data_IF_545930715163
#
_entry.id   IF_545930715163
#
_cell.length_a   1.000
_cell.length_b   1.000
_cell.length_c   1.000
_cell.angle_alpha   90.00
_cell.angle_beta   90.00
_cell.angle_gamma   90.00
#
_symmetry.space_group_name_H-M   'P 1'
#
loop_
_entity.id
_entity.type
_entity.pdbx_description
1 polymer ?
#
# COMPACT_ATOMS: atom_id res chain seq x y z
N UNK A 1 1.57 27.07 -9.47
CA UNK A 1 1.30 25.79 -10.26
C UNK A 1 0.63 24.56 -10.49
N UNK A 2 -0.74 25.03 -10.77
CA UNK A 2 -1.86 23.96 -10.44
C UNK A 2 -1.03 22.57 -11.47
N UNK A 3 -0.84 21.82 -10.48
CA UNK A 3 -0.51 20.19 -11.28
C UNK A 3 -1.80 19.63 -11.11
N UNK A 4 -2.38 19.51 -12.69
CA UNK A 4 -3.61 19.03 -13.15
C UNK A 4 -2.94 17.53 -13.30
N UNK A 5 -2.76 16.69 -12.49
CA UNK A 5 -2.46 15.27 -12.27
C UNK A 5 -3.66 14.45 -13.21
N UNK A 6 -3.78 13.68 -14.26
CA UNK A 6 -4.37 12.56 -14.31
C UNK A 6 -4.06 11.68 -13.24
N UNK A 7 -5.31 10.51 -13.13
CA UNK A 7 -5.40 9.51 -12.37
C UNK A 7 -5.24 8.17 -12.80
N UNK A 8 -4.70 7.47 -12.60
CA UNK A 8 -5.06 6.40 -12.92
C UNK A 8 -5.12 5.02 -11.91
N UNK A 9 -6.46 4.71 -11.23
CA UNK A 9 -6.19 3.84 -10.31
C UNK A 9 -6.44 2.12 -10.57
N UNK A 10 -5.26 1.70 -9.97
CA UNK A 10 -5.36 0.19 -10.36
C UNK A 10 -5.45 -0.65 -8.95
N UNK A 11 -5.74 -1.77 -8.59
CA UNK A 11 -6.13 -2.68 -7.59
C UNK A 11 -4.74 -3.57 -7.83
N UNK A 12 -4.21 -3.70 -6.75
CA UNK A 12 -2.60 -4.44 -7.36
C UNK A 12 -2.39 -5.57 -6.25
N UNK A 13 -2.87 -6.84 -6.88
CA UNK A 13 -2.11 -7.85 -5.60
C UNK A 13 -0.36 -8.05 -5.35
N UNK A 14 -0.50 -7.23 -4.38
CA UNK A 14 1.05 -7.80 -4.01
C UNK A 14 0.92 -9.02 -2.80
N UNK A 15 0.50 -10.32 -3.09
CA UNK A 15 0.75 -11.46 -1.87
C UNK A 15 2.79 -11.41 -2.02
N UNK A 16 3.11 -10.92 -1.35
CA UNK A 16 4.56 -11.28 -1.06
C UNK A 16 4.86 -12.85 -0.51
N UNK A 17 3.98 -13.91 -0.82
CA UNK A 17 4.08 -14.85 -0.25
C UNK A 17 2.78 -16.03 -0.93
N UNK A 18 2.25 -15.87 -2.02
CA UNK A 18 1.04 -16.61 -2.83
C UNK A 18 1.19 -16.55 -4.54
N UNK A 19 1.64 -17.29 -4.97
CA UNK A 19 1.60 -17.11 -6.49
C UNK A 19 -0.44 -17.30 -6.98
N UNK A 20 -0.82 -16.80 -5.94
CA UNK A 20 -2.28 -16.72 -6.45
C UNK A 20 -2.50 -15.03 -7.90
N UNK A 21 -3.23 -15.56 -8.92
CA UNK A 21 -2.90 -14.37 -9.81
C UNK A 21 -4.11 -13.52 -9.00
N UNK A 22 -3.57 -12.20 -10.20
CA UNK A 22 -4.60 -10.77 -10.05
C UNK A 22 -6.27 -11.08 -9.84
N UNK A 23 -6.84 -9.96 -9.16
CA UNK A 23 -8.39 -10.16 -9.19
C UNK A 23 -8.28 -10.43 -10.64
N UNK A 24 -9.52 -11.78 -10.71
CA UNK A 24 -10.27 -12.20 -11.68
C UNK A 24 -10.66 -11.40 -12.48
N UNK A 25 -10.43 -10.11 -13.19
CA UNK A 25 -10.91 -9.14 -13.70
C UNK A 25 -11.96 -9.92 -15.00
N UNK A 26 -12.79 -9.81 -15.09
CA UNK A 26 -13.71 -10.69 -16.38
C UNK A 26 -13.65 -9.28 -17.48
N UNK A 27 -13.05 -8.04 -17.16
CA UNK A 27 -12.91 -7.30 -17.69
C UNK A 27 -11.10 -6.31 -18.12
N UNK A 28 -10.24 -6.24 -18.88
CA UNK A 28 -9.09 -6.14 -18.52
C UNK A 28 -8.89 -4.20 -18.38
N UNK A 29 -9.88 -3.78 -18.63
CA UNK A 29 -9.76 -2.25 -18.28
C UNK A 29 -9.55 -2.44 -16.88
N UNK A 30 -10.38 -3.29 -16.22
CA UNK A 30 -10.59 -2.75 -14.64
C UNK A 30 -9.34 -3.07 -14.03
N UNK A 31 -8.49 -3.92 -14.76
CA UNK A 31 -6.88 -3.73 -13.80
C UNK A 31 -5.97 -2.34 -14.38
N UNK A 32 -6.52 -1.46 -15.05
CA UNK A 32 -6.07 -0.16 -15.28
C UNK A 32 -4.86 0.17 -15.25
N UNK A 33 -4.36 -0.83 -15.82
CA UNK A 33 -2.54 -0.77 -16.59
C UNK A 33 -2.96 0.26 -17.64
N UNK A 34 -2.07 1.66 -17.32
CA UNK A 34 -1.92 3.18 -18.98
C UNK A 34 -1.50 2.55 -19.46
N UNK A 35 -1.82 2.87 -20.88
CA UNK A 35 -1.24 3.21 -21.99
C UNK A 35 -1.10 0.96 -22.37
N UNK A 36 -1.19 0.53 -21.65
CA UNK A 36 -1.37 -1.09 -22.09
C UNK A 36 -2.95 -1.69 -22.24
N UNK A 37 -3.99 -1.30 -21.32
CA UNK A 37 -5.51 -1.71 -21.04
C UNK A 37 -6.22 -1.28 -20.98
N UNK A 38 -5.95 0.42 -20.39
CA UNK A 38 -6.82 1.63 -20.13
C UNK A 38 -5.97 3.28 -20.32
N UNK A 39 -6.86 3.85 -20.62
CA UNK A 39 -6.11 5.65 -20.63
C UNK A 39 -6.34 5.84 -19.48
N UNK A 40 -5.18 7.07 -18.62
CA UNK A 40 -5.64 7.73 -17.59
C UNK A 40 -6.79 8.43 -17.28
N UNK A 41 -7.33 8.63 -16.39
CA UNK A 41 -8.22 9.55 -15.81
C UNK A 41 -7.91 10.90 -16.33
N UNK A 42 -8.56 11.74 -17.17
CA UNK A 42 -7.89 13.06 -17.20
C UNK A 42 -8.78 13.83 -15.99
N UNK A 43 -8.16 14.78 -15.43
CA UNK A 43 -8.46 16.11 -14.59
C UNK A 43 -10.06 16.37 -14.69
N UNK A 44 -10.20 16.44 -13.64
CA UNK A 44 -12.18 16.79 -13.55
C UNK A 44 -12.74 15.85 -14.37
N UNK A 45 -12.41 14.70 -13.98
CA UNK A 45 -13.08 13.49 -14.91
C UNK A 45 -13.61 12.64 -13.89
N UNK A 46 -14.36 11.16 -14.31
CA UNK A 46 -14.62 10.56 -12.71
C UNK A 46 -14.66 8.77 -13.86
N UNK A 47 -14.36 8.03 -13.05
CA UNK A 47 -14.39 6.71 -13.54
C UNK A 47 -15.06 5.30 -12.68
N UNK A 48 -15.40 4.77 -13.02
CA UNK A 48 -16.06 4.09 -11.79
C UNK A 48 -15.99 2.44 -11.77
N UNK A 49 -14.18 2.16 -11.07
CA UNK A 49 -13.89 0.40 -11.27
C UNK A 49 -14.56 -0.60 -11.01
N UNK A 50 -15.16 -1.66 -11.18
CA UNK A 50 -15.86 -2.46 -10.88
C UNK A 50 -15.12 -4.29 -10.84
N UNK A 51 -14.45 -4.01 -10.18
CA UNK A 51 -13.82 -5.53 -9.86
C UNK A 51 -14.30 -6.67 -8.81
N UNK A 52 -14.44 -7.82 -9.73
CA UNK A 52 -15.24 -9.02 -9.00
C UNK A 52 -13.57 -9.59 -7.71
N UNK A 53 -14.67 -9.26 -6.46
CA UNK A 53 -13.69 -10.45 -5.58
C UNK A 53 -13.62 -12.15 -5.47
N UNK A 54 -14.46 -12.66 -6.23
CA UNK A 54 -14.64 -13.92 -6.32
C UNK A 54 -14.97 -14.84 -4.71
N UNK A 55 -14.02 -15.57 -4.54
CA UNK A 55 -13.38 -16.13 -3.43
C UNK A 55 -12.61 -15.81 -2.94
N UNK A 56 -11.40 -14.08 -3.15
CA UNK A 56 -10.62 -14.06 -2.71
C UNK A 56 -10.87 -13.14 -1.47
N UNK A 57 -10.26 -13.40 -0.43
CA UNK A 57 -10.29 -12.72 1.02
C UNK A 57 -8.40 -12.34 1.38
N UNK A 58 -8.26 -11.76 2.15
CA UNK A 58 -7.09 -11.51 3.33
C UNK A 58 -6.54 -9.84 2.79
N UNK A 59 -5.74 -9.54 2.75
CA UNK A 59 -4.78 -8.02 3.02
C UNK A 59 -4.64 -7.58 1.68
N UNK A 60 -4.97 -7.16 1.10
CA UNK A 60 -4.76 -6.01 0.06
C UNK A 60 -4.26 -4.91 -0.09
N UNK A 61 -3.70 -4.35 -1.48
CA UNK A 61 -3.98 -2.50 -1.95
C UNK A 61 -4.25 -2.33 -2.96
N UNK A 62 -4.23 -0.77 -2.86
CA UNK A 62 -4.42 -0.46 -4.47
C UNK A 62 -3.45 1.08 -4.35
N UNK A 63 -2.79 1.17 -5.72
CA UNK A 63 -2.27 2.33 -6.06
C UNK A 63 -2.18 2.92 -7.27
N UNK A 64 -1.89 4.09 -7.46
CA UNK A 64 -1.93 4.63 -9.12
C UNK A 64 -0.67 3.21 -9.35
N UNK A 65 -1.33 3.27 -10.90
CA UNK A 65 -0.32 2.64 -11.98
C UNK A 65 0.14 4.02 -12.49
N UNK A 66 -0.04 5.08 -12.79
CA UNK A 66 0.26 6.09 -13.66
C UNK A 66 1.72 6.64 -13.49
N UNK A 67 3.02 6.02 -14.01
CA UNK A 67 4.37 6.47 -13.83
C UNK A 67 4.82 5.79 -12.45
N UNK A 68 5.42 6.82 -11.52
CA UNK A 68 5.39 6.64 -10.45
C UNK A 68 4.67 7.48 -8.89
N UNK A 69 3.13 7.89 -9.91
CA UNK A 69 2.59 8.96 -8.99
C UNK A 69 2.19 8.34 -7.58
N UNK A 70 2.35 6.50 -7.20
CA UNK A 70 2.00 6.12 -6.21
C UNK A 70 3.19 6.89 -5.06
N UNK A 71 4.34 6.69 -5.36
CA UNK A 71 5.24 7.42 -4.44
C UNK A 71 4.98 8.66 -4.45
N UNK A 72 3.99 9.34 -4.60
CA UNK A 72 3.63 10.85 -4.22
C UNK A 72 2.64 10.50 -2.83
N UNK A 73 2.01 9.38 -2.93
CA UNK A 73 1.30 9.10 -1.82
C UNK A 73 -0.54 8.90 -2.45
N UNK A 74 -0.24 8.34 -3.71
CA UNK A 74 -1.51 7.78 -3.94
C UNK A 74 -1.50 5.60 -3.90
N UNK A 75 -1.45 5.10 -2.66
CA UNK A 75 -1.75 4.10 -2.24
C UNK A 75 -2.44 4.12 -1.13
N UNK A 76 -3.35 3.23 -0.98
CA UNK A 76 -3.70 2.63 0.29
C UNK A 76 -3.68 0.86 0.56
N UNK A 77 -4.17 0.75 1.68
CA UNK A 77 -4.64 -0.81 1.96
C UNK A 77 -6.22 -0.65 1.73
N UNK A 78 -6.17 -2.43 1.33
CA UNK A 78 -7.55 -2.84 0.71
C UNK A 78 -7.72 -4.30 1.36
N UNK A 79 -8.48 -4.24 2.78
CA UNK A 79 -8.75 -5.68 3.63
C UNK A 79 -10.19 -6.09 2.84
N UNK A 80 -10.00 -7.32 2.73
CA UNK A 80 -11.26 -8.04 2.21
C UNK A 80 -11.73 -9.00 3.47
N UNK A 81 -12.42 -9.25 4.28
CA UNK A 81 -12.52 -10.16 5.12
C UNK A 81 -13.40 -11.35 4.52
N UNK A 82 -13.01 -12.50 5.19
CA UNK A 82 -13.73 -13.74 5.09
C UNK A 82 -14.21 -14.02 5.83
N UNK A 83 -15.89 -14.12 5.87
CA UNK A 83 -17.26 -14.38 6.89
C UNK A 83 -17.09 -15.42 7.00
N UNK A 84 -16.48 -16.75 6.39
CA UNK A 84 -15.77 -18.09 7.03
C UNK A 84 -14.07 -18.15 6.92
N UNK A 85 -13.52 -17.47 8.14
CA UNK A 85 -12.56 -17.43 8.11
C UNK A 85 -11.40 -18.35 8.83
N UNK A 86 -11.16 -19.42 8.31
CA UNK A 86 -10.45 -20.70 9.30
C UNK A 86 -9.31 -20.08 10.04
N UNK A 87 -8.99 -18.71 10.51
CA UNK A 87 -8.12 -18.88 11.34
C UNK A 87 -9.19 -17.66 12.24
N UNK A 88 -10.25 -17.66 12.05
CA UNK A 88 -10.87 -16.40 13.12
C UNK A 88 -10.99 -17.06 14.28
N UNK A 89 -10.56 -18.29 15.26
CA UNK A 89 -10.29 -18.87 16.26
C UNK A 89 -8.84 -18.25 16.88
N UNK A 90 -8.10 -18.03 16.29
CA UNK A 90 -6.84 -18.15 16.64
C UNK A 90 -6.57 -16.47 17.39
N UNK A 91 -7.41 -15.08 17.08
CA UNK A 91 -7.82 -14.16 17.33
C UNK A 91 -9.09 -13.58 18.02
N UNK A 92 -8.97 -12.62 18.37
CA UNK A 92 -9.90 -12.01 19.31
C UNK A 92 -10.28 -10.73 18.52
N UNK A 93 -9.16 -9.88 17.87
CA UNK A 93 -9.65 -8.32 17.95
C UNK A 93 -8.91 -8.66 15.92
N UNK A 94 -9.39 -8.00 14.84
CA UNK A 94 -9.13 -8.19 13.62
C UNK A 94 -9.02 -6.83 13.07
N UNK A 95 -9.79 -6.15 13.50
CA UNK A 95 -10.70 -5.10 12.64
C UNK A 95 -9.92 -3.24 12.91
N UNK A 96 -9.35 -3.55 14.11
CA UNK A 96 -8.93 -2.21 14.66
C UNK A 96 -7.62 -1.74 14.26
N UNK A 97 -6.63 -2.33 13.68
CA UNK A 97 -5.22 -1.86 13.28
C UNK A 97 -4.63 -2.55 11.82
N UNK A 98 -5.11 -1.77 10.62
CA UNK A 98 -4.02 -1.82 9.51
C UNK A 98 -2.61 -1.41 9.58
N UNK A 99 -1.71 -1.83 9.63
CA UNK A 99 0.12 -1.42 9.51
C UNK A 99 -0.04 -1.12 8.37
N UNK A 100 -0.18 0.10 7.56
CA UNK A 100 1.23 1.01 6.21
C UNK A 100 2.32 0.95 6.51
N UNK A 101 2.97 0.38 6.17
CA UNK A 101 4.78 0.38 6.31
C UNK A 101 5.10 1.47 5.11
N UNK A 102 5.49 2.29 4.57
CA UNK A 102 6.18 3.23 3.32
C UNK A 102 7.24 3.48 3.18
N UNK A 103 8.48 3.54 1.90
CA UNK A 103 8.87 4.94 2.09
C UNK A 103 8.41 5.65 1.76
N UNK A 104 9.17 7.27 2.02
CA UNK A 104 9.05 9.39 1.63
C UNK A 104 10.50 9.62 1.95
N UNK A 105 10.25 10.42 0.58
CA UNK A 105 10.70 11.18 -0.11
C UNK A 105 10.31 12.73 0.42
N UNK A 106 11.01 13.89 0.52
CA UNK A 106 10.63 15.34 0.47
C UNK A 106 9.89 15.48 -0.57
N UNK A 107 10.87 15.14 -1.82
CA UNK A 107 11.14 15.47 -3.24
C UNK A 107 10.12 14.72 -4.07
N UNK A 108 9.24 15.64 -4.69
CA UNK A 108 8.21 14.96 -5.50
C UNK A 108 8.23 14.21 -6.18
N UNK A 109 7.81 12.89 -6.95
CA UNK A 109 8.05 12.01 -7.98
C UNK A 109 8.87 11.88 -9.40
N UNK A 110 8.09 13.45 -9.71
CA UNK A 110 8.17 13.67 -10.71
C UNK A 110 9.70 14.20 -11.35
N UNK A 111 10.36 15.19 -10.43
CA UNK A 111 12.02 15.44 -11.00
C UNK A 111 12.80 14.14 -10.07
N UNK A 112 12.40 13.43 -9.19
CA UNK A 112 13.07 12.38 -8.91
C UNK A 112 13.25 10.97 -9.82
N UNK A 113 12.36 10.88 -10.76
CA UNK A 113 12.25 10.43 -12.37
C UNK A 113 13.45 10.76 -13.31
N UNK A 114 13.13 11.96 -13.17
CA UNK A 114 13.68 12.76 -14.43
C UNK A 114 15.78 13.02 -14.05
N UNK A 115 15.92 12.96 -12.32
CA UNK A 115 17.53 12.83 -12.40
C UNK A 115 17.82 11.09 -12.46
N UNK A 116 16.72 9.88 -12.06
CA UNK A 116 17.06 8.76 -12.21
C UNK A 116 16.92 8.62 -13.82
N UNK A 117 16.25 8.79 -14.86
CA UNK A 117 16.17 8.64 -15.95
C UNK A 117 18.02 9.15 -16.79
N UNK A 118 18.26 10.46 -15.97
CA UNK A 118 19.65 11.10 -16.50
C UNK A 118 20.64 10.39 -15.91
N UNK A 119 21.06 9.73 -14.70
CA UNK A 119 22.11 9.12 -13.81
C UNK A 119 21.48 7.69 -13.76
N UNK A 120 20.58 7.36 -13.92
CA UNK A 120 20.41 5.64 -13.68
C UNK A 120 20.73 5.44 -12.19
N UNK A 121 20.75 6.43 -11.48
CA UNK A 121 20.61 6.23 -9.96
C UNK A 121 19.41 5.82 -9.25
N UNK A 122 18.77 5.19 -8.82
CA UNK A 122 17.80 5.25 -7.57
C UNK A 122 17.51 5.86 -6.54
N UNK A 123 16.58 6.81 -6.92
CA UNK A 123 16.32 7.50 -5.38
C UNK A 123 16.72 6.29 -4.26
N UNK A 124 17.01 7.28 -2.77
CA UNK A 124 16.69 6.82 -1.78
C UNK A 124 15.90 7.59 -0.88
N UNK A 125 14.74 6.64 -0.18
CA UNK A 125 14.16 7.55 0.51
C UNK A 125 15.03 8.56 1.83
N UNK A 126 13.84 8.95 2.41
CA UNK A 126 14.37 9.89 3.35
C UNK A 126 13.60 9.73 4.93
N UNK A 127 12.86 8.65 4.39
CA UNK A 127 12.09 7.87 5.79
C UNK A 127 11.59 6.94 5.59
N UNK A 128 11.17 5.80 6.26
CA UNK A 128 10.25 4.96 6.32
C UNK A 128 9.16 5.40 7.18
N UNK A 129 7.75 5.28 6.75
CA UNK A 129 6.57 5.73 7.63
C UNK A 129 6.34 4.77 8.07
N UNK A 130 5.44 4.65 8.61
CA UNK A 130 4.76 3.53 9.71
C UNK A 130 2.86 4.36 10.17
N UNK A 131 2.17 3.86 9.78
CA UNK A 131 0.57 4.48 9.58
C UNK A 131 0.75 6.25 9.11
N UNK A 132 1.80 6.19 8.26
CA UNK A 132 2.02 8.09 7.77
C UNK A 132 2.55 8.52 8.67
N UNK A 133 3.11 7.71 9.98
CA UNK A 133 4.47 8.63 11.27
C UNK A 133 5.67 7.93 10.66
N UNK A 134 6.94 9.19 10.95
CA UNK A 134 8.21 8.66 10.93
C UNK A 134 8.61 9.91 10.17
N UNK A 135 10.47 9.79 10.64
CA UNK A 135 11.25 11.49 11.15
C UNK A 135 12.55 10.69 10.09
N UNK A 136 12.78 12.15 9.73
CA UNK A 136 14.31 11.85 8.82
C UNK A 136 14.89 13.02 9.22
N UNK A 137 16.22 12.52 9.22
CA UNK A 137 17.35 13.92 9.74
C UNK A 137 17.10 15.50 9.75
N UNK A 138 16.95 15.63 11.08
CA UNK A 138 16.49 17.20 10.76
C UNK A 138 15.02 17.51 10.49
N UNK A 139 14.11 16.48 10.48
CA UNK A 139 12.93 17.24 11.04
C UNK A 139 12.45 17.77 11.95
N UNK A 140 11.36 18.23 12.11
CA UNK A 140 10.54 18.88 13.25
C UNK A 140 9.98 17.39 14.27
N UNK A 141 9.84 17.21 15.45
CA UNK A 141 10.53 15.55 16.28
C UNK A 141 8.08 15.79 16.10
N UNK A 142 7.65 14.61 15.11
CA UNK A 142 6.57 14.19 14.86
C UNK A 142 5.90 13.03 16.24
N UNK A 143 4.26 12.75 16.45
CA UNK A 143 4.28 11.81 16.96
C UNK A 143 4.44 10.81 16.66
N UNK A 144 4.62 9.56 17.15
CA UNK A 144 4.48 8.61 16.76
C UNK A 144 3.59 7.64 16.37
N UNK A 145 3.04 6.93 15.43
CA UNK A 145 2.11 5.67 15.22
C UNK A 145 1.86 5.23 16.02
N UNK A 146 0.96 5.02 17.22
CA UNK A 146 1.15 4.05 18.41
C UNK A 146 -0.29 3.00 18.03
N UNK A 147 -0.34 1.86 18.19
CA UNK A 147 -1.24 0.61 18.34
C UNK A 147 -1.30 0.84 20.07
N UNK A 148 -2.34 0.44 20.00
CA UNK A 148 -2.93 0.26 21.36
C UNK A 148 -3.62 -1.02 21.76
N UNK A 149 -3.27 -1.64 22.46
CA UNK A 149 -3.34 -3.67 22.68
C UNK A 149 -3.65 -3.32 24.43
N UNK A 150 -4.51 -4.33 24.85
CA UNK A 150 -5.02 -4.78 25.78
C UNK A 150 -4.84 -5.79 26.18
N UNK A 151 -4.19 -6.40 27.71
CA UNK A 151 -3.52 -6.85 27.60
C UNK A 151 -4.27 -8.55 27.73
N UNK A 152 -3.70 -9.84 27.94
CA UNK A 152 -4.32 -11.11 27.60
C UNK A 152 -5.20 -11.49 25.78
N UNK A 153 -4.95 -10.22 25.22
CA UNK A 153 -6.25 -10.16 23.75
C UNK A 153 -5.14 -10.75 22.99
N UNK A 154 -5.25 -11.36 21.83
CA UNK A 154 -4.93 -11.96 20.65
C UNK A 154 -5.31 -10.94 19.56
N UNK A 155 -4.16 -10.74 18.85
CA UNK A 155 -4.87 -9.71 17.42
C UNK A 155 -4.20 -10.06 16.19
N UNK A 156 -4.82 -9.61 14.79
CA UNK A 156 -4.48 -10.19 13.45
C UNK A 156 -3.72 -9.02 13.22
N UNK A 157 -2.88 -8.69 12.55
CA UNK A 157 -2.63 -7.42 12.22
C UNK A 157 -2.32 -7.64 10.67
N UNK A 158 -3.54 -7.26 10.15
CA UNK A 158 -2.87 -6.77 8.54
C UNK A 158 -1.96 -5.84 8.34
N UNK A 159 -1.20 -6.32 7.40
CA UNK A 159 0.00 -5.35 6.81
C UNK A 159 0.07 -5.20 5.65
N UNK A 160 -0.16 -3.75 5.45
CA UNK A 160 0.02 -3.26 4.19
C UNK A 160 1.56 -2.96 3.53
N UNK A 161 2.58 -2.78 2.89
CA UNK A 161 3.85 -2.83 2.55
C UNK A 161 3.90 -2.27 1.17
N UNK A 162 5.04 -0.73 1.39
CA UNK A 162 4.68 -0.12 0.07
C UNK A 162 5.80 0.61 0.02
N UNK A 163 6.91 -0.38 -0.08
CA UNK A 163 8.49 -0.23 0.50
C UNK A 163 9.15 -0.73 -0.83
N UNK A 164 10.11 -0.03 -0.95
CA UNK A 164 11.39 -0.64 -2.34
C UNK A 164 12.46 -1.13 -1.55
N UNK A 165 12.51 -0.53 0.02
CA UNK A 165 13.84 -0.96 1.26
C UNK A 165 12.99 -2.13 1.78
N UNK A 166 13.69 -2.86 2.19
CA UNK A 166 13.68 -4.22 2.88
C UNK A 166 13.19 -3.56 4.71
N UNK A 167 12.08 -4.36 4.95
CA UNK A 167 12.23 -3.81 6.61
C UNK A 167 11.61 -5.38 7.33
N UNK A 168 12.16 -5.28 7.96
CA UNK A 168 12.34 -6.11 9.18
C UNK A 168 11.78 -5.96 10.20
N UNK A 169 10.45 -6.59 10.30
CA UNK A 169 9.34 -6.45 11.10
C UNK A 169 9.61 -6.91 12.78
N UNK A 170 10.06 -6.37 13.37
CA UNK A 170 10.11 -6.89 14.93
C UNK A 170 9.68 -6.52 16.28
N UNK A 171 8.41 -7.14 16.86
CA UNK A 171 7.85 -6.60 17.30
C UNK A 171 8.15 -6.62 19.05
N UNK A 172 9.56 -6.11 19.92
CA UNK A 172 9.81 -5.98 21.08
C UNK A 172 9.94 -7.24 21.85
N UNK A 173 8.83 -7.35 22.76
CA UNK A 173 9.03 -8.73 24.11
C UNK A 173 7.97 -9.60 23.47
N UNK A 174 7.14 -9.55 22.37
CA UNK A 174 6.18 -9.89 21.48
C UNK A 174 6.29 -11.06 20.39
N UNK A 175 6.13 -12.17 20.44
CA UNK A 175 6.40 -13.27 19.64
C UNK A 175 5.12 -12.80 19.01
N UNK A 176 5.63 -12.79 17.14
CA UNK A 176 4.80 -13.24 15.64
C UNK A 176 4.52 -14.51 15.40
N UNK A 177 3.17 -14.92 15.22
CA UNK A 177 2.98 -16.16 14.52
C UNK A 177 3.23 -15.57 12.93
N UNK A 178 3.17 -16.21 11.97
CA UNK A 178 2.97 -16.40 10.95
C UNK A 178 1.79 -17.88 10.56
N UNK A 179 0.72 -17.58 9.68
CA UNK A 179 0.19 -18.72 9.20
C UNK A 179 0.33 -18.76 7.98
#
# INVERSE_FOLDING_TARGET
MYSYYAIQFSIFYQSVYSNKPSFLTTNAYEEAEPFVNACPIAPESSYTYTVSLGSQAGTFWYHSKLSIQYADGFHSPLIIYDPADPHSSLYDVDNEFTLVQLDWWQNSSLPLMADYEASGIVPISDSGLVNGAGHFNRSPEVPWSIINVVQGKCYCLCVGTFIDTLLINTCGAYQLSWT
#
